data_IF_105260475943
#
_entry.id   IF_105260475943
#
_cell.length_a   1.000
_cell.length_b   1.000
_cell.length_c   1.000
_cell.angle_alpha   90.00
_cell.angle_beta   90.00
_cell.angle_gamma   90.00
#
_symmetry.space_group_name_H-M   'P 1'
#
loop_
_entity.id
_entity.type
_entity.pdbx_description
1 polymer ?
#
# COMPACT_ATOMS: atom_id res chain seq x y z
N UNK A 1 17.99 -19.87 12.64
CA UNK A 1 16.98 -19.44 12.01
C UNK A 1 16.03 -20.21 11.48
N UNK A 2 15.89 -21.56 10.57
CA UNK A 2 15.21 -22.21 10.48
C UNK A 2 14.98 -23.38 11.64
N UNK A 3 16.07 -23.67 12.12
CA UNK A 3 15.67 -24.38 14.06
C UNK A 3 14.83 -23.64 14.55
N UNK A 4 14.86 -21.88 14.77
CA UNK A 4 13.87 -21.46 16.03
C UNK A 4 12.77 -21.36 15.47
N UNK A 5 12.00 -21.21 14.13
CA UNK A 5 11.00 -20.85 13.85
C UNK A 5 10.32 -22.56 13.12
N UNK A 6 11.10 -23.92 13.07
CA UNK A 6 10.46 -25.20 13.56
C UNK A 6 9.77 -25.18 15.06
N UNK A 7 11.10 -24.81 15.76
CA UNK A 7 10.83 -25.32 17.59
C UNK A 7 9.28 -24.51 17.42
N UNK A 8 9.02 -23.04 17.02
CA UNK A 8 7.97 -22.34 16.83
C UNK A 8 6.50 -22.51 15.97
N UNK A 9 6.77 -24.13 15.82
CA UNK A 9 6.08 -25.02 14.97
C UNK A 9 5.44 -24.14 13.37
N UNK A 10 6.75 -23.46 12.87
CA UNK A 10 6.75 -22.65 11.37
C UNK A 10 7.65 -23.88 11.10
N UNK A 11 7.41 -24.12 9.36
CA UNK A 11 8.20 -25.19 8.75
C UNK A 11 8.70 -24.10 7.32
N UNK A 12 9.13 -23.18 7.45
CA UNK A 12 9.88 -22.90 6.20
C UNK A 12 9.77 -23.04 4.68
N UNK A 13 9.32 -22.17 4.01
CA UNK A 13 9.35 -22.91 2.38
C UNK A 13 9.90 -21.87 1.43
N UNK A 14 9.35 -21.16 -0.10
CA UNK A 14 10.48 -20.57 -0.50
C UNK A 14 10.43 -19.39 -0.14
N UNK A 15 10.88 -18.51 -1.13
CA UNK A 15 10.97 -17.05 -0.66
C UNK A 15 10.25 -16.75 -1.64
N UNK A 16 9.10 -15.65 -1.25
CA UNK A 16 7.79 -14.98 -2.13
C UNK A 16 7.93 -13.26 -2.09
N UNK A 17 9.30 -12.78 -1.16
CA UNK A 17 9.42 -11.32 -1.78
C UNK A 17 10.72 -10.90 -0.92
N UNK A 18 11.23 -10.18 -1.53
CA UNK A 18 12.57 -9.44 -0.63
C UNK A 18 12.85 -7.94 -0.66
N UNK A 19 12.95 -7.66 0.23
CA UNK A 19 12.75 -5.44 0.53
C UNK A 19 14.44 -5.67 0.60
N UNK A 20 14.60 -4.36 1.12
CA UNK A 20 16.08 -3.70 1.16
C UNK A 20 16.47 -4.27 3.10
N UNK A 21 15.86 -4.83 3.54
CA UNK A 21 15.93 -5.16 4.95
C UNK A 21 15.49 -6.19 5.09
N UNK A 22 14.32 -6.56 4.67
CA UNK A 22 13.34 -7.48 5.01
C UNK A 22 13.13 -8.78 3.97
N UNK A 23 13.02 -9.98 4.36
CA UNK A 23 13.03 -11.28 3.37
C UNK A 23 11.20 -11.47 3.53
N UNK A 24 10.67 -12.16 3.05
CA UNK A 24 8.87 -12.72 3.33
C UNK A 24 9.39 -13.89 2.98
N UNK A 25 8.75 -14.86 3.47
CA UNK A 25 9.09 -16.24 2.91
C UNK A 25 7.43 -17.05 3.55
N UNK A 26 6.98 -17.82 2.12
CA UNK A 26 6.20 -18.62 2.55
C UNK A 26 6.24 -19.80 4.00
N UNK A 27 5.80 -20.56 4.84
CA UNK A 27 5.73 -21.19 5.63
C UNK A 27 4.27 -21.67 5.91
N UNK A 28 4.50 -23.31 6.35
CA UNK A 28 3.71 -24.07 7.16
C UNK A 28 3.58 -23.68 8.25
N UNK A 29 2.52 -23.37 9.25
CA UNK A 29 2.15 -23.11 10.40
C UNK A 29 1.34 -24.44 10.92
N UNK A 30 2.06 -25.28 11.93
CA UNK A 30 1.45 -26.49 12.43
C UNK A 30 0.16 -26.00 13.80
N UNK A 31 0.01 -24.49 14.01
CA UNK A 31 -0.48 -24.29 14.54
C UNK A 31 -1.90 -23.97 14.32
N UNK A 32 -1.88 -23.10 13.09
CA UNK A 32 -2.86 -23.10 12.18
C UNK A 32 -3.26 -23.87 11.20
N UNK A 33 -2.66 -24.81 11.45
CA UNK A 33 -2.95 -26.01 9.68
C UNK A 33 -2.94 -25.68 8.54
N UNK A 34 -2.30 -24.39 8.45
CA UNK A 34 -2.48 -23.89 6.92
C UNK A 34 -1.18 -23.38 6.47
N UNK A 35 -0.90 -23.13 5.55
CA UNK A 35 0.45 -21.80 4.63
C UNK A 35 0.18 -20.74 5.06
N UNK A 36 0.88 -20.00 5.71
CA UNK A 36 1.61 -18.23 5.71
C UNK A 36 2.83 -17.64 5.59
N UNK A 37 2.22 -16.53 5.64
CA UNK A 37 3.85 -15.59 5.22
C UNK A 37 4.77 -15.25 6.47
N UNK A 38 5.64 -15.51 6.38
CA UNK A 38 6.90 -14.50 7.35
C UNK A 38 7.71 -14.05 6.82
N UNK A 39 7.69 -12.45 7.05
CA UNK A 39 8.52 -11.67 7.17
C UNK A 39 9.30 -11.33 8.15
N UNK A 40 10.68 -11.64 7.66
CA UNK A 40 11.76 -11.69 8.47
C UNK A 40 12.66 -10.67 8.05
N UNK A 41 12.50 -9.85 9.16
CA UNK A 41 13.44 -7.93 9.63
C UNK A 41 14.86 -8.67 10.42
N UNK A 42 15.88 -8.25 9.74
CA UNK A 42 17.11 -8.22 10.32
C UNK A 42 17.52 -6.98 11.01
N UNK A 43 17.26 -6.80 12.75
CA UNK A 43 17.88 -5.54 13.10
C UNK A 43 18.99 -5.33 12.92
N UNK A 44 20.32 -6.10 12.82
CA UNK A 44 21.30 -5.62 12.90
C UNK A 44 22.23 -5.46 11.55
N UNK A 45 20.98 -5.40 10.51
CA UNK A 45 21.91 -5.45 9.54
C UNK A 45 21.08 -3.96 8.51
N UNK A 46 20.37 -3.55 9.67
CA UNK A 46 18.83 -2.39 8.82
C UNK A 46 19.80 -0.73 8.99
N UNK A 47 19.56 -0.24 8.64
CA UNK A 47 20.23 1.26 8.76
C UNK A 47 19.50 1.90 10.38
N UNK A 48 19.98 2.34 11.58
CA UNK A 48 19.94 2.45 12.40
C UNK A 48 18.66 3.45 12.10
N UNK A 49 17.93 4.32 11.58
CA UNK A 49 16.85 5.23 11.61
C UNK A 49 15.73 4.59 11.00
N UNK A 50 16.22 3.07 10.18
CA UNK A 50 14.97 2.68 10.22
C UNK A 50 14.69 1.49 11.29
N UNK A 51 16.14 1.17 11.73
CA UNK A 51 15.81 0.13 13.62
C UNK A 51 15.05 1.04 14.40
N UNK A 52 15.70 2.33 14.46
CA UNK A 52 14.71 3.17 16.03
C UNK A 52 13.42 4.18 15.66
N UNK A 53 13.37 4.57 14.43
CA UNK A 53 12.48 5.27 13.71
C UNK A 53 11.47 4.75 13.17
N UNK A 54 11.50 3.90 11.91
CA UNK A 54 10.44 2.79 11.25
C UNK A 54 9.77 2.04 11.50
N UNK A 55 10.78 0.81 11.95
CA UNK A 55 10.33 -0.39 12.36
C UNK A 55 9.26 -0.50 13.87
N UNK A 56 10.09 0.21 15.23
CA UNK A 56 9.03 0.14 16.08
C UNK A 56 7.14 0.79 15.81
N UNK A 57 7.34 1.64 14.28
CA UNK A 57 6.45 1.87 14.28
C UNK A 57 5.39 1.15 13.75
N UNK A 58 6.08 0.59 12.70
CA UNK A 58 5.28 -0.57 12.07
C UNK A 58 5.09 -2.02 12.99
N UNK A 59 5.76 -2.28 13.46
CA UNK A 59 5.21 -3.15 14.74
C UNK A 59 4.25 -2.93 15.38
N UNK A 60 4.14 -1.90 16.06
CA UNK A 60 3.14 -1.41 16.43
C UNK A 60 1.63 -1.00 15.90
N UNK A 61 1.84 -0.51 14.77
CA UNK A 61 0.43 -0.11 13.80
C UNK A 61 0.29 -1.72 13.31
N UNK A 62 1.12 -2.48 12.93
CA UNK A 62 0.49 -3.48 12.45
C UNK A 62 -0.46 -4.54 13.21
N UNK A 63 -0.05 -4.85 14.52
CA UNK A 63 -0.45 -5.15 15.92
C UNK A 63 -2.16 -4.98 16.06
N UNK A 64 -1.97 -3.16 15.81
CA UNK A 64 -3.52 -2.63 15.76
C UNK A 64 -4.86 -2.87 14.73
N UNK A 65 -4.17 -3.38 13.43
CA UNK A 65 -5.28 -3.10 12.69
C UNK A 65 -5.74 -4.29 12.22
N UNK A 66 -6.96 -4.72 12.58
CA UNK A 66 -7.67 -5.76 11.88
C UNK A 66 -9.12 -5.45 10.87
N UNK A 67 -8.85 -5.83 9.78
CA UNK A 67 -9.78 -5.69 8.76
C UNK A 67 -9.87 -6.71 7.59
N UNK A 68 -10.57 -6.55 7.13
CA UNK A 68 -10.93 -8.35 5.98
C UNK A 68 -9.72 -7.43 4.66
N UNK A 69 -9.72 -6.52 4.62
CA UNK A 69 -8.72 -6.02 3.17
C UNK A 69 -7.29 -5.48 3.56
N UNK A 70 -6.86 -5.66 5.14
CA UNK A 70 -5.61 -5.79 5.12
C UNK A 70 -4.81 -7.23 5.52
N UNK A 71 -3.88 -7.15 5.08
CA UNK A 71 -2.62 -8.50 5.57
C UNK A 71 -3.19 -8.68 7.06
N UNK A 72 -3.26 -9.53 7.73
CA UNK A 72 -3.58 -10.14 8.97
C UNK A 72 -2.06 -10.07 9.69
N UNK A 73 -1.96 -9.68 10.73
CA UNK A 73 -0.30 -10.13 11.63
C UNK A 73 -0.78 -11.10 12.77
N UNK A 74 -0.28 -12.18 12.62
CA UNK A 74 -1.15 -13.46 13.34
C UNK A 74 -0.15 -13.31 14.74
N UNK A 75 1.16 -13.36 15.09
CA UNK A 75 2.02 -12.84 15.54
C UNK A 75 3.66 -12.54 15.47
N UNK A 76 4.01 -12.40 16.27
CA UNK A 76 5.48 -12.52 16.26
C UNK A 76 5.99 -12.61 17.05
N UNK A 77 7.52 -12.75 16.56
CA UNK A 77 8.12 -13.64 17.60
C UNK A 77 9.92 -12.95 17.04
N UNK A 78 10.54 -12.83 17.99
CA UNK A 78 11.44 -12.03 18.45
C UNK A 78 13.00 -13.58 19.04
N UNK A 79 13.92 -13.42 17.66
CA UNK A 79 15.31 -14.72 17.72
C UNK A 79 16.62 -13.74 18.89
N UNK A 80 16.89 -14.80 19.37
CA UNK A 80 18.80 -14.15 20.44
C UNK A 80 19.53 -13.41 19.53
N UNK A 81 19.05 -13.90 18.04
CA UNK A 81 20.44 -12.98 17.04
C UNK A 81 19.68 -11.94 16.61
N UNK A 82 18.80 -11.23 16.94
CA UNK A 82 18.33 -9.75 16.59
C UNK A 82 17.43 -9.91 15.33
N UNK A 83 17.25 -11.01 14.96
CA UNK A 83 15.85 -11.24 14.39
C UNK A 83 14.09 -10.93 14.75
N UNK A 84 13.46 -10.00 13.81
CA UNK A 84 12.36 -10.11 13.82
C UNK A 84 11.81 -11.16 13.06
N UNK A 85 10.58 -11.80 13.37
CA UNK A 85 9.14 -12.56 12.32
C UNK A 85 8.06 -12.10 12.77
N UNK A 86 7.27 -11.48 11.66
CA UNK A 86 5.73 -10.96 11.22
C UNK A 86 5.88 -12.39 11.12
N UNK A 87 4.58 -13.11 11.21
CA UNK A 87 3.70 -14.14 10.68
C UNK A 87 2.31 -13.71 10.39
N UNK A 88 1.78 -13.77 9.50
CA UNK A 88 1.00 -12.95 8.89
C UNK A 88 -0.13 -14.16 7.95
N UNK A 89 -0.65 -13.37 7.53
CA UNK A 89 -1.94 -14.14 6.11
C UNK A 89 -0.92 -14.29 4.99
N UNK A 90 -0.66 -15.36 4.26
CA UNK A 90 -0.47 -15.70 2.68
C UNK A 90 -1.79 -15.16 2.32
N UNK A 91 -1.36 -14.14 0.77
CA UNK A 91 -2.61 -14.16 0.02
C UNK A 91 -1.29 -14.27 -1.30
N UNK A 92 -1.87 -15.59 -1.78
CA UNK A 92 -1.67 -16.12 -3.11
C UNK A 92 -1.75 -16.35 -4.10
N UNK A 93 -2.64 -15.15 -4.73
CA UNK A 93 -2.47 -14.51 -6.26
C UNK A 93 -1.59 -13.36 -6.15
N UNK A 94 -0.41 -13.68 -5.37
CA UNK A 94 0.53 -12.32 -5.99
C UNK A 94 0.04 -10.58 -5.94
N UNK A 95 0.65 -9.63 -6.16
CA UNK A 95 -0.06 -8.19 -6.04
C UNK A 95 -0.64 -7.82 -7.35
N UNK A 96 -1.00 -6.69 -7.45
CA UNK A 96 -1.80 -6.09 -8.35
C UNK A 96 -0.91 -5.54 -10.05
N UNK A 97 0.31 -5.59 -9.34
CA UNK A 97 1.50 -5.10 -10.15
C UNK A 97 1.41 -6.02 -11.32
N UNK A 98 2.04 -7.59 -10.50
CA UNK A 98 2.32 -8.30 -11.44
C UNK A 98 0.84 -8.88 -12.54
N UNK A 99 -0.07 -8.78 -12.01
CA UNK A 99 -1.19 -8.77 -12.48
C UNK A 99 -1.66 -7.96 -13.45
N UNK A 100 -1.81 -6.99 -13.54
CA UNK A 100 -1.08 -6.21 -14.38
C UNK A 100 -0.42 -6.00 -15.75
N UNK A 101 1.11 -6.33 -15.37
CA UNK A 101 2.10 -6.62 -16.00
C UNK A 101 1.97 -7.91 -16.91
N UNK A 102 1.85 -8.79 -16.49
CA UNK A 102 0.89 -9.80 -17.06
C UNK A 102 0.06 -10.52 -17.73
N UNK A 103 -1.20 -9.42 -17.49
CA UNK A 103 -2.18 -9.71 -17.94
C UNK A 103 -3.22 -8.20 -18.52
N UNK A 104 -1.77 -7.03 -18.19
CA UNK A 104 -2.14 -5.78 -19.46
C UNK A 104 -3.71 -4.72 -18.25
N UNK A 105 -4.42 -4.26 -19.51
CA UNK A 105 -5.42 -3.51 -18.62
C UNK A 105 -6.30 -4.25 -18.11
N UNK A 106 -6.56 -4.29 -16.49
CA UNK A 106 -8.21 -4.66 -16.27
C UNK A 106 -9.69 -3.95 -16.93
N UNK A 107 -10.49 -5.20 -16.99
CA UNK A 107 -12.02 -4.20 -17.19
C UNK A 107 -12.26 -3.55 -15.94
N UNK A 108 -12.47 -2.31 -16.40
CA UNK A 108 -13.88 -1.38 -15.31
C UNK A 108 -14.12 -2.22 -14.12
N UNK A 109 -15.41 -3.09 -14.27
CA UNK A 109 -16.10 -3.64 -13.84
C UNK A 109 -14.85 -4.37 -12.28
N UNK A 110 -14.01 -5.18 -12.55
CA UNK A 110 -12.92 -5.51 -12.16
C UNK A 110 -12.18 -5.01 -11.17
N UNK A 111 -11.97 -3.34 -11.79
CA UNK A 111 -11.16 -2.61 -11.24
C UNK A 111 -12.41 -1.73 -10.16
N UNK A 112 -13.26 -1.50 -10.23
CA UNK A 112 -14.23 -1.02 -9.34
C UNK A 112 -14.28 -1.86 -8.09
N UNK A 113 -13.90 -3.37 -8.23
CA UNK A 113 -14.65 -4.26 -7.19
C UNK A 113 -13.20 -4.20 -6.44
N UNK A 114 -12.07 -4.06 -7.06
CA UNK A 114 -10.66 -4.20 -6.24
C UNK A 114 -10.63 -2.82 -5.72
N UNK A 115 -10.57 -1.44 -6.41
CA UNK A 115 -10.57 -0.48 -5.52
C UNK A 115 -11.79 -0.05 -4.89
N UNK A 116 -12.60 -0.54 -4.54
CA UNK A 116 -13.76 -0.29 -3.19
C UNK A 116 -13.25 -1.13 -2.11
N UNK A 117 -12.47 -2.31 -2.28
CA UNK A 117 -11.86 -2.94 -1.21
C UNK A 117 -10.97 -2.33 -0.91
N UNK A 118 -9.85 -1.56 -1.72
CA UNK A 118 -9.38 -0.59 -1.32
C UNK A 118 -9.15 0.95 -0.32
N UNK A 119 -10.53 1.08 -0.96
CA UNK A 119 -11.38 2.28 -0.24
C UNK A 119 -11.64 1.64 0.97
N UNK A 120 -12.22 0.90 1.32
CA UNK A 120 -12.47 0.08 2.49
C UNK A 120 -11.98 0.43 3.58
N UNK A 121 -10.55 -0.29 3.57
CA UNK A 121 -9.70 -0.72 3.82
C UNK A 121 -8.41 0.38 4.32
N UNK A 122 -8.26 1.69 3.59
CA UNK A 122 -7.75 2.99 3.60
C UNK A 122 -8.84 3.87 5.19
N UNK A 123 -9.76 3.85 4.42
CA UNK A 123 -10.84 4.71 5.43
C UNK A 123 -11.07 4.01 7.03
N UNK A 124 -10.96 2.68 6.86
CA UNK A 124 -10.70 2.02 8.45
C UNK A 124 -8.99 2.34 8.85
N UNK A 125 -8.34 2.69 7.84
CA UNK A 125 -6.77 3.04 8.31
C UNK A 125 -7.10 4.48 8.75
N UNK A 126 -7.65 5.52 7.84
CA UNK A 126 -7.81 6.65 8.37
C UNK A 126 -8.59 7.23 9.76
N UNK A 127 -9.57 6.28 9.94
CA UNK A 127 -10.60 6.12 10.87
C UNK A 127 -9.82 5.80 12.30
N UNK A 128 -8.51 5.34 12.02
CA UNK A 128 -7.45 5.09 13.15
C UNK A 128 -6.45 5.44 13.32
N UNK A 129 -6.61 7.05 13.10
CA UNK A 129 -5.37 7.53 12.84
C UNK A 129 -4.06 7.20 12.18
N UNK A 130 -4.19 6.33 11.40
CA UNK A 130 -3.06 5.69 10.48
C UNK A 130 -2.87 6.58 8.93
N UNK A 131 -1.79 6.35 8.53
CA UNK A 131 -1.96 6.87 7.11
C UNK A 131 -0.50 5.51 6.50
N UNK A 132 -1.18 5.14 5.46
CA UNK A 132 -0.17 4.51 5.01
C UNK A 132 1.16 4.81 4.84
N UNK A 133 1.21 5.88 4.07
CA UNK A 133 2.59 6.23 3.00
C UNK A 133 2.95 5.50 2.12
N UNK A 134 2.90 4.00 1.78
CA UNK A 134 3.52 3.76 0.55
C UNK A 134 2.59 2.89 -0.08
N UNK A 135 1.52 3.10 -0.61
CA UNK A 135 0.85 2.91 -1.47
C UNK A 135 1.12 2.24 -3.10
N UNK A 136 0.89 1.10 -3.38
CA UNK A 136 1.47 0.98 -4.64
C UNK A 136 1.02 -0.57 -5.09
N UNK A 137 0.79 -0.98 -6.44
CA UNK A 137 0.12 -1.84 -7.11
C UNK A 137 1.15 -3.25 -6.21
N UNK A 138 2.35 -2.97 -5.73
CA UNK A 138 3.27 -4.03 -5.13
C UNK A 138 2.41 -4.26 -3.72
N UNK A 139 1.85 -3.32 -3.18
CA UNK A 139 1.55 -3.20 -2.06
C UNK A 139 0.28 -3.74 -1.94
N UNK A 140 -0.56 -3.92 -3.03
CA UNK A 140 -1.84 -4.21 -2.92
C UNK A 140 -1.74 -5.72 -3.55
N UNK A 141 -1.78 -6.65 -2.72
CA UNK A 141 -2.27 -8.06 -2.74
C UNK A 141 -3.38 -8.50 -2.90
N UNK A 142 -3.37 -10.18 -3.54
CA UNK A 142 -4.88 -10.48 -4.07
C UNK A 142 -5.14 -11.91 -3.56
N UNK A 143 -5.98 -12.19 -3.08
CA UNK A 143 -6.43 -13.65 -2.67
C UNK A 143 -7.78 -13.64 -3.70
N UNK A 144 -7.52 -14.62 -4.68
CA UNK A 144 -9.27 -14.16 -5.40
C UNK A 144 -9.39 -13.35 -5.63
N UNK A 145 -10.79 -12.93 -6.01
CA UNK A 145 -11.49 -11.78 -6.35
C UNK A 145 -11.05 -10.40 -4.69
N UNK A 146 -10.44 -10.70 -3.31
CA UNK A 146 -9.91 -9.98 -2.64
C UNK A 146 -8.73 -9.22 -2.79
N UNK A 147 -8.62 -8.48 -2.50
CA UNK A 147 -7.27 -7.29 -2.57
C UNK A 147 -7.00 -7.12 -0.94
N UNK A 148 -5.71 -7.35 -0.41
CA UNK A 148 -5.60 -6.97 0.93
C UNK A 148 -4.20 -6.47 0.77
N UNK A 149 -4.41 -5.24 1.48
CA UNK A 149 -3.17 -4.68 1.81
C UNK A 149 -1.82 -4.66 2.72
N UNK A 150 -0.73 -4.70 2.19
CA UNK A 150 0.19 -4.95 2.84
C UNK A 150 1.46 -3.80 3.23
N UNK A 151 2.34 -3.81 3.64
CA UNK A 151 3.90 -3.00 3.90
C UNK A 151 3.41 -2.11 4.39
N UNK A 152 3.11 -1.65 6.10
CA UNK A 152 3.07 -0.80 6.99
C UNK A 152 4.22 -0.27 7.19
N UNK A 153 5.52 -0.54 6.71
CA UNK A 153 6.78 -0.13 6.63
C UNK A 153 6.86 1.33 7.10
N UNK A 154 6.29 2.02 5.96
CA UNK A 154 6.31 3.71 5.92
C UNK A 154 5.25 4.44 6.60
N UNK A 155 4.04 3.69 7.63
CA UNK A 155 2.85 3.89 7.92
C UNK A 155 3.19 4.85 9.28
N UNK A 156 1.97 5.87 9.58
CA UNK A 156 2.43 6.83 10.20
C UNK A 156 0.75 7.15 11.53
N UNK A 157 1.16 6.81 12.36
CA UNK A 157 0.40 7.30 13.45
C UNK A 157 0.20 8.65 13.33
N UNK A 158 -1.13 9.06 13.32
CA UNK A 158 -1.49 10.68 13.09
C UNK A 158 -1.45 11.30 14.41
N UNK A 159 -1.02 12.32 15.24
CA UNK A 159 -1.61 13.40 15.74
C UNK A 159 -2.86 13.28 15.88
N UNK A 160 -3.35 13.31 17.29
CA UNK A 160 -4.46 13.87 17.59
C UNK A 160 -4.92 14.85 17.48
N UNK A 161 -4.14 16.09 17.13
CA UNK A 161 -3.50 17.38 16.46
C UNK A 161 -4.38 17.41 15.22
N UNK A 162 -4.94 17.70 14.65
CA UNK A 162 -4.94 18.18 13.05
C UNK A 162 -4.02 19.28 12.34
N UNK A 163 -2.44 19.85 13.09
CA UNK A 163 -1.81 20.97 12.67
C UNK A 163 -0.63 20.25 12.57
N UNK A 164 -0.53 18.86 12.72
CA UNK A 164 0.67 18.25 12.43
C UNK A 164 1.73 17.64 10.92
N UNK A 165 1.75 18.26 10.29
CA UNK A 165 2.10 18.18 8.90
C UNK A 165 3.33 17.39 8.81
N UNK A 166 3.34 16.39 7.74
CA UNK A 166 4.86 15.64 7.31
C UNK A 166 5.40 16.37 6.88
N UNK A 167 6.80 16.11 6.51
CA UNK A 167 7.69 17.00 5.74
C UNK A 167 8.72 16.08 5.55
N UNK A 168 8.63 14.41 5.68
CA UNK A 168 9.53 13.35 5.37
C UNK A 168 9.15 12.91 4.27
N UNK A 169 9.70 12.56 3.17
CA UNK A 169 9.49 11.63 1.84
C UNK A 169 9.91 10.39 2.57
N UNK A 170 8.85 9.26 2.19
CA UNK A 170 9.09 8.05 2.35
C UNK A 170 8.21 7.16 0.92
N UNK A 171 8.44 6.36 0.53
CA UNK A 171 7.49 5.60 -0.41
C UNK A 171 8.27 5.54 -1.82
N UNK A 172 7.90 5.24 -2.85
CA UNK A 172 7.98 5.10 -4.28
C UNK A 172 7.47 6.31 -5.11
N UNK A 173 8.58 7.02 -5.60
CA UNK A 173 8.46 8.17 -6.55
C UNK A 173 6.83 8.54 -7.17
N UNK A 174 7.02 7.27 -8.08
CA UNK A 174 5.82 6.87 -9.15
C UNK A 174 4.53 7.59 -8.64
N UNK A 175 3.85 7.05 -7.26
CA UNK A 175 3.06 7.09 -6.50
C UNK A 175 2.59 8.55 -5.97
N UNK A 176 3.91 8.89 -5.82
CA UNK A 176 3.98 10.06 -4.65
C UNK A 176 3.14 11.79 -4.93
N UNK A 177 2.48 12.15 -4.34
CA UNK A 177 1.87 13.32 -4.69
C UNK A 177 2.61 14.51 -4.91
N UNK A 178 2.23 15.72 -5.55
CA UNK A 178 3.71 16.89 -5.62
C UNK A 178 3.59 17.09 -4.66
N UNK A 179 3.36 17.73 -3.53
CA UNK A 179 3.82 17.83 -2.18
C UNK A 179 4.92 17.91 -1.52
N UNK A 180 4.30 16.36 -1.99
CA UNK A 180 5.46 15.11 -1.48
C UNK A 180 6.76 14.93 -1.62
N UNK A 181 6.88 15.23 -3.48
CA UNK A 181 7.76 15.28 -3.92
C UNK A 181 8.99 16.56 -4.19
N UNK A 182 8.09 17.68 -3.37
CA UNK A 182 8.16 19.43 -3.42
C UNK A 182 8.95 19.19 -1.72
N UNK A 183 8.62 17.90 -0.75
CA UNK A 183 9.12 18.13 0.63
C UNK A 183 8.22 19.09 0.92
N UNK A 184 7.14 20.08 1.10
CA UNK A 184 6.25 20.83 1.69
C UNK A 184 5.30 20.01 2.57
N UNK A 185 5.21 20.58 3.67
CA UNK A 185 4.27 19.99 4.36
C UNK A 185 3.00 19.62 4.44
N UNK A 186 2.57 18.12 4.96
CA UNK A 186 1.61 18.17 3.74
C UNK A 186 0.72 16.72 4.67
N UNK A 187 -0.31 16.33 4.84
CA UNK A 187 -1.36 15.72 5.06
C UNK A 187 -0.97 14.56 4.79
N UNK A 188 -0.57 13.71 5.56
CA UNK A 188 -0.31 12.18 5.03
C UNK A 188 -1.75 11.40 4.39
N UNK A 189 -2.70 11.54 4.98
CA UNK A 189 -3.57 10.69 4.31
C UNK A 189 -4.44 11.54 2.94
N UNK A 190 -4.07 12.68 2.69
CA UNK A 190 -4.01 13.21 0.97
C UNK A 190 -3.18 13.04 0.61
N UNK A 191 -1.93 12.53 1.09
CA UNK A 191 -0.52 12.20 0.37
C UNK A 191 -1.22 10.28 -0.53
N UNK A 192 -2.20 9.68 0.67
CA UNK A 192 -2.74 8.11 0.47
C UNK A 192 -3.80 8.34 -0.35
N UNK A 193 -5.15 9.24 -0.75
CA UNK A 193 -5.58 9.35 -1.49
C UNK A 193 -4.82 9.88 -3.23
N UNK A 194 -3.78 10.46 -2.95
CA UNK A 194 -3.19 10.93 -4.57
C UNK A 194 -2.53 9.16 -4.49
N UNK A 195 -2.14 8.37 -4.25
CA UNK A 195 -1.34 7.18 -4.32
C UNK A 195 -1.91 6.34 -5.11
N UNK A 196 -3.25 6.13 -4.56
CA UNK A 196 -4.29 5.60 -4.66
C UNK A 196 -5.26 6.18 -6.30
N UNK A 197 -5.57 7.08 -6.61
CA UNK A 197 -5.56 7.50 -7.62
C UNK A 197 -4.66 7.31 -9.00
N UNK A 198 -2.72 6.56 -8.51
CA UNK A 198 -2.42 6.28 -9.22
C UNK A 198 -2.50 4.99 -9.45
N UNK A 199 -2.93 4.30 -8.57
CA UNK A 199 -3.18 2.48 -8.61
C UNK A 199 -4.43 2.30 -9.32
N UNK A 200 -4.64 3.23 -9.17
CA UNK A 200 -6.20 2.98 -10.29
C UNK A 200 -5.88 3.09 -11.59
N UNK A 201 -5.13 4.09 -11.50
CA UNK A 201 -4.66 4.02 -13.36
C UNK A 201 -4.17 3.46 -13.92
N UNK A 202 -2.79 2.46 -13.04
CA UNK A 202 -2.30 1.79 -13.00
C UNK A 202 -2.92 0.18 -13.70
N UNK A 203 -4.14 0.26 -12.75
CA UNK A 203 -4.96 -0.85 -12.56
C UNK A 203 -5.89 -0.78 -14.21
N UNK A 204 -6.18 0.44 -14.40
CA UNK A 204 -6.96 0.34 -15.51
C UNK A 204 -6.05 0.63 -17.02
N UNK A 205 -5.23 0.88 -16.96
CA UNK A 205 -4.27 1.49 -17.95
C UNK A 205 -3.08 0.80 -18.20
N UNK A 206 -2.84 -0.33 -17.25
CA UNK A 206 -1.40 -0.48 -17.52
C UNK A 206 -0.13 -0.12 -17.78
N UNK A 207 -0.28 1.36 -17.52
CA UNK A 207 0.72 2.13 -17.45
C UNK A 207 1.11 3.48 -16.49
N UNK A 208 2.12 3.79 -16.00
CA UNK A 208 1.77 5.07 -14.56
C UNK A 208 1.20 6.50 -15.70
N UNK A 209 0.35 7.03 -14.40
CA UNK A 209 -0.15 8.37 -15.22
C UNK A 209 0.15 9.23 -15.84
N UNK A 210 2.04 9.51 -14.91
CA UNK A 210 3.18 10.41 -15.11
C UNK A 210 4.82 9.90 -15.40
N UNK A 211 5.24 10.23 -15.98
CA UNK A 211 6.62 9.84 -16.25
C UNK A 211 7.58 10.14 -14.93
N UNK A 212 8.02 8.99 -14.23
CA UNK A 212 8.85 8.97 -12.84
C UNK A 212 10.08 9.28 -13.35
N UNK A 213 10.79 9.29 -14.33
CA UNK A 213 12.05 9.41 -14.82
C UNK A 213 12.80 10.30 -14.38
N UNK A 214 12.46 11.59 -14.33
CA UNK A 214 13.00 12.86 -14.25
C UNK A 214 11.78 13.54 -13.16
N UNK A 215 11.83 14.07 -12.35
CA UNK A 215 11.21 14.59 -11.25
C UNK A 215 10.48 16.07 -11.61
N UNK A 216 11.21 17.08 -12.30
CA UNK A 216 10.55 18.31 -12.75
C UNK A 216 9.67 17.79 -13.74
N UNK A 217 10.00 17.26 -14.97
CA UNK A 217 9.10 16.37 -15.62
C UNK A 217 7.87 16.05 -14.85
N UNK A 218 7.66 15.07 -14.13
CA UNK A 218 7.16 14.91 -13.61
C UNK A 218 6.19 15.79 -12.74
N UNK A 219 6.36 16.72 -11.98
CA UNK A 219 5.73 17.90 -11.93
C UNK A 219 4.90 18.43 -12.29
N UNK A 220 5.61 18.92 -13.45
CA UNK A 220 5.24 19.69 -14.85
C UNK A 220 3.75 18.79 -15.42
N UNK A 221 3.90 17.49 -15.48
CA UNK A 221 2.68 16.25 -15.88
C UNK A 221 1.70 16.45 -14.89
N UNK A 222 1.74 16.54 -13.48
CA UNK A 222 1.02 16.53 -12.67
C UNK A 222 0.32 17.48 -12.48
N UNK A 223 1.09 18.98 -12.78
CA UNK A 223 0.44 20.32 -13.01
C UNK A 223 -0.66 20.53 -14.14
N UNK A 224 -0.48 19.51 -15.49
CA UNK A 224 -1.30 19.29 -16.36
C UNK A 224 -2.56 18.91 -16.10
N UNK A 225 -2.85 17.54 -14.97
CA UNK A 225 -3.31 16.45 -14.69
C UNK A 225 -3.45 15.28 -15.94
N UNK A 226 -4.30 14.74 -15.35
CA UNK A 226 -4.47 13.26 -15.87
C UNK A 226 -4.62 12.81 -16.94
N UNK A 227 -4.03 12.46 -18.25
CA UNK A 227 -4.31 12.22 -19.59
C UNK A 227 -5.00 10.65 -19.73
N UNK A 228 -6.14 10.13 -20.51
CA UNK A 228 -6.08 8.97 -20.82
C UNK A 228 -6.19 8.17 -21.95
N UNK A 229 -5.94 6.97 -21.85
CA UNK A 229 -5.38 6.57 -23.65
C UNK A 229 -6.72 6.52 -24.26
N UNK A 230 -6.92 6.88 -25.51
CA UNK A 230 -8.01 6.95 -26.22
C UNK A 230 -8.76 5.65 -26.81
N UNK A 231 -7.72 4.60 -26.57
CA UNK A 231 -7.90 3.31 -27.19
C UNK A 231 -8.68 2.44 -25.94
N UNK A 232 -8.64 3.39 -24.71
CA UNK A 232 -10.04 2.64 -23.13
C UNK A 232 -11.05 3.33 -23.37
N UNK A 233 -11.97 2.47 -23.33
CA UNK A 233 -13.40 3.27 -22.77
C UNK A 233 -13.49 3.07 -21.38
N UNK A 234 -13.25 4.28 -20.79
CA UNK A 234 -12.92 4.38 -19.51
C UNK A 234 -14.55 5.44 -19.18
N UNK A 235 -15.44 4.87 -18.12
CA UNK A 235 -16.57 5.66 -18.25
C UNK A 235 -16.11 7.14 -17.54
N UNK A 236 -17.16 8.04 -17.77
CA UNK A 236 -17.04 9.65 -17.25
C UNK A 236 -17.01 9.51 -16.13
N UNK A 237 -17.34 8.43 -15.14
CA UNK A 237 -17.75 8.73 -13.77
C UNK A 237 -16.35 7.92 -13.33
N UNK A 238 -15.57 6.86 -14.20
CA UNK A 238 -14.13 6.57 -13.55
C UNK A 238 -13.15 7.60 -13.50
N UNK A 239 -13.07 8.65 -14.87
CA UNK A 239 -12.67 9.37 -15.28
C UNK A 239 -12.53 10.69 -13.99
N UNK A 240 -13.98 11.17 -13.72
CA UNK A 240 -14.36 12.20 -13.16
C UNK A 240 -13.50 12.04 -11.13
N UNK A 241 -13.64 11.02 -10.92
CA UNK A 241 -13.16 10.05 -9.60
C UNK A 241 -11.42 10.43 -10.13
N UNK A 242 -11.23 9.79 -11.11
CA UNK A 242 -9.65 9.45 -11.09
C UNK A 242 -9.06 10.99 -11.48
N UNK A 243 -9.71 12.31 -11.56
CA UNK A 243 -9.12 13.87 -11.78
C UNK A 243 -9.49 14.07 -10.65
N UNK A 244 -10.32 13.74 -9.36
CA UNK A 244 -10.26 14.30 -8.27
C UNK A 244 -9.46 13.71 -7.33
N UNK A 245 -8.78 12.66 -7.36
CA UNK A 245 -7.64 11.62 -6.94
C UNK A 245 -6.61 12.52 -7.15
N UNK A 246 -6.31 12.49 -8.01
CA UNK A 246 -4.96 13.24 -8.82
C UNK A 246 -5.20 14.85 -8.74
N UNK A 247 -5.80 15.58 -7.99
CA UNK A 247 -5.81 16.88 -7.94
C UNK A 247 -4.57 17.28 -7.38
N UNK A 248 -4.19 18.38 -7.88
CA UNK A 248 -2.93 18.87 -7.20
C UNK A 248 -2.75 19.84 -6.09
N UNK A 249 -4.06 20.41 -6.05
CA UNK A 249 -4.43 20.54 -5.15
C UNK A 249 -4.83 20.35 -3.54
N UNK A 250 -3.74 20.19 -2.64
CA UNK A 250 -4.49 19.01 -1.60
C UNK A 250 -5.32 19.73 -0.84
N UNK A 251 -5.63 20.94 -0.63
CA UNK A 251 -7.25 21.39 0.10
C UNK A 251 -8.27 21.18 -1.01
N UNK A 252 -7.97 20.52 -1.91
CA UNK A 252 -9.31 20.20 -2.89
C UNK A 252 -9.45 18.84 -3.25
N UNK A 253 -8.01 18.30 -3.08
CA UNK A 253 -8.29 16.33 -3.10
C UNK A 253 -9.44 16.16 -1.95
N UNK A 254 -10.63 15.36 -2.39
CA UNK A 254 -11.18 14.79 -1.45
C UNK A 254 -10.52 13.59 -0.09
N UNK A 255 -11.21 13.73 0.82
CA UNK A 255 -11.19 12.72 1.66
C UNK A 255 -11.34 11.67 1.46
N UNK A 256 -11.12 10.43 2.57
CA UNK A 256 -11.32 8.98 1.63
C UNK A 256 -12.94 8.69 2.15
N UNK A 257 -13.73 9.50 2.85
CA UNK A 257 -14.91 9.54 3.21
C UNK A 257 -15.94 10.23 2.01
N UNK A 258 -15.26 11.28 1.48
CA UNK A 258 -15.48 12.14 0.49
C UNK A 258 -15.56 10.48 -0.85
N UNK A 259 -14.19 10.60 -1.28
CA UNK A 259 -13.82 8.93 -2.19
C UNK A 259 -15.10 8.51 -2.41
N UNK A 260 -15.19 7.42 -1.04
CA UNK A 260 -16.38 6.56 -0.46
C UNK A 260 -17.81 6.65 -0.74
N UNK A 261 -18.08 8.13 -0.94
CA UNK A 261 -19.35 8.21 -1.82
C UNK A 261 -19.15 8.67 -2.87
N UNK A 262 -18.19 8.44 -3.87
CA UNK A 262 -18.61 8.72 -5.24
C UNK A 262 -19.37 8.07 -6.32
N UNK A 263 -19.92 8.21 -7.29
CA UNK A 263 -21.20 7.50 -7.93
C UNK A 263 -20.77 6.67 -8.62
N UNK A 264 -19.01 6.60 -8.93
CA UNK A 264 -18.51 5.58 -9.43
C UNK A 264 -18.51 4.47 -8.36
N UNK A 265 -17.94 5.06 -7.51
CA UNK A 265 -18.23 3.28 -6.70
C UNK A 265 -19.46 2.77 -6.03
N UNK A 266 -20.60 3.93 -6.38
CA UNK A 266 -22.23 3.90 -5.67
C UNK A 266 -22.64 2.85 -6.67
N UNK A 267 -22.19 3.15 -7.69
CA UNK A 267 -22.99 2.04 -8.96
C UNK A 267 -22.80 0.54 -9.22
N UNK A 268 -23.91 0.00 -9.34
CA UNK A 268 -23.99 -1.60 -9.11
C UNK A 268 -22.88 -2.27 -10.45
#
# INVERSE_FOLDING_TARGET
MEDFLLSNGYQLGKTIGEGTYSKVKEAFSKKHQRKVAIKIIDKIRGPEEFIQRFLPRELQIVQTLDHKNIIQVYEMLESTDGKIYLVMELAEGGDVFDCVLNGGPLPESQVKALFRQMVEAIRYCHGCGVAHRDLKCENALLQGFNLKLTDFGFAKMLPKSHRELSQTFCGSTAYAAPEVLQGIPHDSKKGDIWSMGVVLYVMLCASLPFDDTDIPKMLWQQQKGVSFPPHLDISSECQDLLKRLLETDMTLRPSIEEVSRHPWLAST
#
